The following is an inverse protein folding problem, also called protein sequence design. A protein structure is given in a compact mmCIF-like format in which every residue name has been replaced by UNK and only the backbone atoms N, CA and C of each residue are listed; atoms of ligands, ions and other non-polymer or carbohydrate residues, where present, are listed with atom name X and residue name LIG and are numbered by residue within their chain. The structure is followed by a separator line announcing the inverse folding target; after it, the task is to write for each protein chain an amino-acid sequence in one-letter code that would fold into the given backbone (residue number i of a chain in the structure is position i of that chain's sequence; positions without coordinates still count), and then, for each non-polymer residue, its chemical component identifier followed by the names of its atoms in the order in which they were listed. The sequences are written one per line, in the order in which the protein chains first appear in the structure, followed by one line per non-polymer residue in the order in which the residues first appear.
data_IF_017779952445
#
_entry.id   IF_017779952445
#
_cell.length_a   1.000
_cell.length_b   1.000
_cell.length_c   1.000
_cell.angle_alpha   90.00
_cell.angle_beta   90.00
_cell.angle_gamma   90.00
#
_symmetry.space_group_name_H-M   'P 1'
#
loop_
_entity.id
_entity.type
_entity.pdbx_description
1 polymer ?
#
# COMPACT_ATOMS: atom_id res chain seq x y z
N UNK A 1 15.68 -3.63 26.31
CA UNK A 1 15.58 -4.09 25.07
C UNK A 1 14.26 -3.41 24.32
N UNK A 2 14.84 -2.80 22.61
CA UNK A 2 13.88 -2.36 21.92
C UNK A 2 12.99 -3.17 21.32
N UNK A 3 11.70 -3.46 21.91
CA UNK A 3 10.68 -4.14 21.31
C UNK A 3 10.51 -3.53 19.88
N UNK A 4 11.23 -4.02 19.15
CA UNK A 4 10.81 -3.77 17.64
C UNK A 4 9.40 -4.40 17.03
N UNK A 5 8.38 -3.79 17.73
CA UNK A 5 7.04 -3.63 17.18
C UNK A 5 7.64 -3.01 15.86
N UNK A 6 7.41 -3.67 14.99
CA UNK A 6 6.86 -3.50 13.57
C UNK A 6 5.44 -2.61 13.92
N UNK A 7 5.40 -1.42 13.48
CA UNK A 7 4.37 -0.46 14.13
C UNK A 7 3.04 -1.00 13.77
N UNK A 8 1.87 -1.26 14.12
CA UNK A 8 0.48 -1.82 13.81
C UNK A 8 0.07 -1.19 12.13
N UNK A 9 0.10 0.09 11.92
CA UNK A 9 0.31 0.51 11.29
C UNK A 9 1.16 0.29 9.62
N UNK A 10 2.27 -0.62 10.02
CA UNK A 10 3.12 -1.28 8.67
C UNK A 10 2.32 -2.88 8.76
N UNK A 11 1.86 -3.28 9.63
CA UNK A 11 1.19 -4.55 9.34
C UNK A 11 -0.09 -4.18 8.64
N UNK A 12 -0.99 -3.38 8.77
CA UNK A 12 -2.42 -2.88 8.52
C UNK A 12 -1.85 -2.68 6.78
N UNK A 13 -0.98 -2.07 6.84
CA UNK A 13 -0.79 -1.62 5.02
C UNK A 13 -0.14 -2.89 4.27
N UNK A 14 0.70 -3.59 4.73
CA UNK A 14 1.08 -4.96 4.46
C UNK A 14 -0.10 -5.56 4.06
N UNK A 15 -1.20 -5.92 4.62
CA UNK A 15 -2.66 -6.72 4.50
C UNK A 15 -3.20 -5.97 3.54
N UNK A 16 -3.48 -4.81 3.83
CA UNK A 16 -3.73 -4.08 2.08
C UNK A 16 -3.57 -4.04 0.91
N UNK A 17 -1.89 -3.89 0.80
CA UNK A 17 -1.39 -4.12 -0.35
C UNK A 17 -1.23 -5.34 -0.49
N UNK A 18 -1.21 -6.88 0.19
CA UNK A 18 -1.61 -7.86 -0.43
C UNK A 18 -3.58 -7.74 -1.03
N UNK A 19 -4.44 -7.68 -0.47
CA UNK A 19 -5.54 -7.34 -0.90
C UNK A 19 -5.89 -6.55 -1.93
N UNK A 20 -4.98 -5.61 -2.55
CA UNK A 20 -5.13 -4.32 -3.11
C UNK A 20 -4.79 -4.76 -4.46
N UNK A 21 -3.66 -5.29 -4.76
CA UNK A 21 -2.89 -6.32 -5.44
C UNK A 21 -3.42 -7.15 -6.66
N UNK A 22 -4.75 -7.88 -6.17
CA UNK A 22 -5.87 -8.44 -7.34
C UNK A 22 -6.03 -8.81 -8.80
N UNK A 23 -5.26 -7.45 -9.37
CA UNK A 23 -5.31 -7.15 -10.88
C UNK A 23 -3.98 -6.47 -11.24
N UNK A 24 -2.87 -7.62 -11.16
CA UNK A 24 -2.37 -7.71 -12.81
C UNK A 24 -1.44 -9.00 -12.97
N UNK A 25 -2.09 -9.25 -14.10
CA UNK A 25 -1.20 -10.82 -14.83
C UNK A 25 -0.43 -11.83 -14.18
N UNK A 26 0.06 -12.74 -13.82
CA UNK A 26 1.15 -13.42 -13.98
C UNK A 26 2.00 -12.99 -14.30
N UNK A 27 2.86 -12.43 -13.14
CA UNK A 27 4.27 -12.11 -14.02
C UNK A 27 5.37 -12.90 -13.98
N UNK A 28 6.23 -14.16 -14.56
CA UNK A 28 6.99 -15.05 -14.48
C UNK A 28 8.28 -13.75 -13.71
N UNK A 29 8.54 -14.23 -12.70
CA UNK A 29 9.84 -13.24 -11.87
C UNK A 29 11.00 -14.04 -11.99
N UNK A 30 11.65 -14.37 -12.81
CA UNK A 30 13.23 -15.10 -12.77
C UNK A 30 14.14 -13.86 -13.32
N UNK A 31 14.35 -12.52 -12.27
CA UNK A 31 15.60 -12.25 -11.62
C UNK A 31 15.93 -11.88 -10.63
N UNK A 32 16.87 -12.38 -10.06
CA UNK A 32 17.48 -11.65 -8.63
C UNK A 32 18.00 -10.30 -8.71
N UNK A 33 17.06 -9.14 -8.72
CA UNK A 33 17.34 -7.97 -9.14
C UNK A 33 17.83 -7.38 -7.43
N UNK A 34 18.99 -7.09 -7.15
CA UNK A 34 19.30 -5.88 -6.08
C UNK A 34 18.77 -4.82 -6.37
N UNK A 35 17.75 -4.35 -5.28
CA UNK A 35 17.36 -3.21 -4.76
C UNK A 35 18.38 -2.46 -4.15
N UNK A 36 18.53 -0.51 -4.49
CA UNK A 36 19.04 -0.15 -3.71
C UNK A 36 17.85 0.70 -3.26
N UNK A 37 18.01 1.56 -2.11
CA UNK A 37 16.95 2.70 -1.43
C UNK A 37 17.96 4.05 -1.44
N UNK A 38 17.56 5.04 -1.32
CA UNK A 38 18.00 6.29 -0.99
C UNK A 38 16.59 6.74 -0.27
N UNK A 39 16.53 7.17 0.97
CA UNK A 39 15.89 6.90 2.14
C UNK A 39 16.28 8.99 2.74
N UNK A 40 14.87 9.90 2.61
CA UNK A 40 15.15 10.60 3.55
C UNK A 40 14.34 10.62 4.65
N UNK A 41 13.49 11.54 5.08
CA UNK A 41 12.51 12.02 6.15
C UNK A 41 10.93 11.56 5.54
N UNK A 42 10.99 12.15 4.62
CA UNK A 42 9.83 12.50 3.57
C UNK A 42 9.79 11.68 2.31
N UNK A 43 10.88 11.00 1.84
CA UNK A 43 11.07 10.58 0.81
C UNK A 43 11.46 9.09 0.56
N UNK A 44 11.63 8.53 -0.30
CA UNK A 44 11.93 7.22 -0.68
C UNK A 44 12.62 7.02 -2.40
N UNK A 45 13.60 6.63 -2.69
CA UNK A 45 13.55 6.43 -4.23
C UNK A 45 14.27 4.99 -4.03
N UNK A 46 13.66 3.86 -4.88
CA UNK A 46 13.99 2.82 -5.37
C UNK A 46 14.43 2.90 -6.53
N UNK A 47 15.63 1.96 -6.08
CA UNK A 47 16.58 1.61 -7.67
C UNK A 47 16.73 -0.12 -7.80
N UNK A 48 17.09 -0.14 -9.11
CA UNK A 48 17.49 -1.76 -9.61
C UNK A 48 19.04 -1.26 -9.82
N UNK A 49 19.89 -2.13 -9.31
CA UNK A 49 21.90 -2.34 -9.63
C UNK A 49 21.48 -3.56 -11.00
N UNK A 50 21.97 -2.36 -11.81
CA UNK A 50 22.76 -4.08 -13.27
C UNK A 50 23.43 -4.52 -12.95
N UNK A 51 23.39 -5.73 -13.81
CA UNK A 51 24.14 -7.02 -13.46
C UNK A 51 25.57 -6.47 -13.15
N UNK A 52 26.41 -5.67 -13.69
CA UNK A 52 27.60 -4.99 -13.92
C UNK A 52 28.07 -4.24 -12.14
N UNK A 53 27.00 -4.38 -11.71
CA UNK A 53 27.16 -3.72 -10.48
C UNK A 53 27.29 -2.19 -10.25
N UNK A 54 27.55 -1.91 -11.19
CA UNK A 54 27.97 -0.29 -11.30
C UNK A 54 26.93 1.12 -11.76
N UNK A 55 25.51 0.30 -12.14
CA UNK A 55 24.76 1.64 -12.74
C UNK A 55 23.25 1.29 -11.62
N UNK A 56 23.02 2.28 -11.44
CA UNK A 56 21.30 2.39 -10.72
C UNK A 56 20.72 3.02 -11.79
N UNK A 57 19.40 1.93 -11.85
CA UNK A 57 18.39 2.63 -12.79
C UNK A 57 16.89 2.65 -11.86
N UNK A 58 16.65 4.28 -11.90
CA UNK A 58 15.38 4.45 -10.64
C UNK A 58 14.28 3.68 -11.29
N UNK A 59 13.29 3.19 -10.25
CA UNK A 59 12.25 2.66 -10.63
C UNK A 59 10.66 3.25 -9.95
N UNK A 60 11.13 3.65 -8.43
CA UNK A 60 9.83 4.10 -7.91
C UNK A 60 10.33 5.32 -6.79
N UNK A 61 9.45 6.03 -6.71
CA UNK A 61 9.84 7.42 -5.84
C UNK A 61 8.79 7.41 -5.22
N UNK A 62 8.48 7.43 -3.67
CA UNK A 62 7.58 7.98 -3.09
C UNK A 62 8.23 9.28 -1.77
N UNK A 63 7.01 9.77 -1.92
CA UNK A 63 6.52 11.63 -1.17
C UNK A 63 5.84 10.89 -0.02
N UNK A 64 5.96 11.10 1.58
CA UNK A 64 5.17 11.09 2.62
C UNK A 64 4.86 12.36 3.10
N UNK A 65 3.63 12.24 3.84
CA UNK A 65 3.33 13.70 4.24
C UNK A 65 2.31 13.03 5.16
N UNK A 66 2.35 13.69 6.79
CA UNK A 66 1.73 13.56 7.99
C UNK A 66 1.07 14.94 8.03
N UNK A 67 -0.30 14.91 8.06
CA UNK A 67 -1.53 15.77 8.24
C UNK A 67 -1.44 15.75 10.05
N UNK A 68 -0.75 16.66 10.44
CA UNK A 68 -0.65 16.59 12.20
C UNK A 68 -2.18 17.03 13.34
N UNK A 69 -2.86 18.00 12.21
CA UNK A 69 -4.80 18.23 12.63
C UNK A 69 -5.41 17.18 12.26
N UNK A 70 -5.01 16.41 11.43
CA UNK A 70 -6.35 15.39 11.08
C UNK A 70 -5.82 13.47 11.36
N UNK A 71 -4.68 13.50 11.34
CA UNK A 71 -4.02 12.21 11.89
C UNK A 71 -4.41 11.74 10.83
N UNK A 72 -3.83 12.21 9.32
CA UNK A 72 -3.81 11.70 8.16
C UNK A 72 -2.39 11.66 7.75
N UNK A 73 -1.81 10.29 7.25
CA UNK A 73 -0.74 10.17 6.60
C UNK A 73 -1.00 10.11 5.23
N UNK A 74 0.31 9.84 4.00
CA UNK A 74 -0.09 9.73 2.81
C UNK A 74 1.39 9.12 2.24
N UNK A 75 1.32 8.56 1.30
CA UNK A 75 1.81 7.70 0.84
C UNK A 75 2.20 8.18 -1.00
N UNK A 76 2.53 9.33 -1.77
CA UNK A 76 2.57 9.43 -3.29
C UNK A 76 3.23 8.52 -3.74
N UNK A 77 3.08 7.69 -4.75
CA UNK A 77 4.46 6.90 -5.22
C UNK A 77 4.09 7.51 -6.88
N UNK A 78 5.55 7.56 -7.44
CA UNK A 78 5.76 7.60 -8.81
C UNK A 78 6.68 6.68 -9.71
N UNK A 79 7.07 6.52 -10.89
CA UNK A 79 6.89 5.43 -11.46
C UNK A 79 7.94 6.39 -12.47
N UNK A 80 9.07 5.52 -12.02
CA UNK A 80 9.83 6.23 -13.78
C UNK A 80 9.79 6.09 -14.75
N UNK A 81 9.45 6.97 -16.45
CA UNK A 81 9.13 6.99 -17.55
C UNK A 81 10.90 6.68 -17.90
N UNK A 82 11.56 5.72 -18.30
CA UNK A 82 12.92 5.68 -19.16
C UNK A 82 13.03 6.21 -20.38
N UNK A 83 11.61 6.60 -21.19
CA UNK A 83 12.01 7.17 -22.60
C UNK A 83 11.91 8.43 -22.34
N UNK A 84 10.95 9.18 -21.63
CA UNK A 84 10.66 10.81 -21.33
C UNK A 84 11.74 11.41 -20.12
N UNK A 85 12.59 10.24 -19.47
CA UNK A 85 13.40 10.57 -18.07
C UNK A 85 12.94 11.33 -17.01
N UNK A 86 11.27 11.09 -16.52
CA UNK A 86 10.48 11.91 -16.26
C UNK A 86 10.20 10.79 -14.45
N UNK A 87 9.54 11.65 -13.68
CA UNK A 87 9.00 10.54 -13.11
C UNK A 87 7.37 11.03 -12.53
N UNK A 88 6.67 10.03 -13.22
CA UNK A 88 5.14 10.09 -13.22
C UNK A 88 4.41 9.70 -12.13
N UNK A 89 3.42 10.38 -11.84
CA UNK A 89 2.29 9.91 -10.84
C UNK A 89 1.95 8.28 -10.82
N UNK A 90 1.82 7.38 -10.13
CA UNK A 90 1.35 5.96 -10.22
C UNK A 90 -0.06 5.74 -9.04
N UNK A 91 0.04 6.38 -7.96
CA UNK A 91 -0.85 5.93 -7.03
C UNK A 91 -0.46 6.41 -5.74
N UNK A 92 -1.82 6.73 -5.12
CA UNK A 92 -1.90 7.60 -3.66
C UNK A 92 -2.29 6.09 -2.74
N UNK A 93 -1.74 6.25 -1.48
CA UNK A 93 -2.08 5.55 -0.24
C UNK A 93 -2.51 6.33 0.66
N UNK A 94 -3.57 6.77 1.67
CA UNK A 94 -3.79 7.17 2.47
C UNK A 94 -4.10 6.44 3.62
N UNK A 95 -3.77 7.14 4.85
CA UNK A 95 -4.03 5.95 6.08
C UNK A 95 -4.55 7.14 6.78
N UNK A 96 -5.56 6.52 7.58
CA UNK A 96 -5.94 7.79 8.73
C UNK A 96 -6.55 6.85 10.15
N UNK A 97 -7.25 7.54 10.59
CA UNK A 97 -8.17 6.40 11.92
C UNK A 97 -9.42 7.22 12.48
N UNK A 98 -10.32 6.23 12.97
CA UNK A 98 -11.42 7.09 13.08
C UNK A 98 -12.40 5.98 13.84
N UNK A 99 -12.21 6.42 15.36
CA UNK A 99 -12.31 6.03 16.72
C UNK A 99 -11.84 4.46 16.32
N UNK A 100 -12.65 3.13 16.44
CA UNK A 100 -11.26 2.10 16.92
C UNK A 100 -10.62 1.29 15.69
N UNK A 101 -11.16 2.47 14.07
CA UNK A 101 -11.10 1.92 12.74
C UNK A 101 -9.58 2.41 12.26
N UNK A 102 -8.80 1.45 11.95
CA UNK A 102 -7.84 2.02 11.23
C UNK A 102 -8.04 2.03 9.59
N UNK A 103 -8.37 3.57 8.92
CA UNK A 103 -8.71 3.14 7.28
C UNK A 103 -7.08 3.48 6.77
N UNK A 104 -6.96 2.48 5.39
CA UNK A 104 -6.18 2.43 3.86
C UNK A 104 -7.14 2.72 3.38
N UNK A 105 -6.88 3.70 2.51
CA UNK A 105 -7.64 3.77 1.10
C UNK A 105 -6.28 4.10 -0.05
N UNK A 106 -6.68 3.93 -1.22
CA UNK A 106 -5.87 3.10 -2.43
C UNK A 106 -6.15 4.30 -3.48
N UNK A 107 -5.90 5.16 -4.42
CA UNK A 107 -6.25 5.09 -5.69
C UNK A 107 -5.13 5.96 -6.80
N UNK A 108 -5.20 4.70 -7.52
CA UNK A 108 -4.10 4.87 -8.97
C UNK A 108 -4.37 6.44 -9.87
N UNK A 109 -3.68 6.90 -10.20
CA UNK A 109 -3.66 7.87 -10.79
C UNK A 109 -3.91 7.65 -12.44
N UNK A 110 -5.06 8.85 -12.48
CA UNK A 110 -5.70 9.06 -13.71
C UNK A 110 -5.07 9.94 -14.52
N UNK A 111 -4.56 9.59 -15.82
CA UNK A 111 -4.12 10.57 -16.44
C UNK A 111 -5.29 11.08 -17.27
N UNK A 112 -6.53 10.63 -17.44
CA UNK A 112 -7.35 11.40 -18.30
C UNK A 112 -8.03 12.50 -17.04
N UNK A 113 -8.50 12.53 -15.67
CA UNK A 113 -8.41 13.84 -14.39
C UNK A 113 -7.94 14.09 -13.91
N UNK A 114 -6.33 13.93 -14.14
CA UNK A 114 -5.03 14.13 -13.84
C UNK A 114 -5.51 13.93 -11.97
N UNK A 115 -5.87 13.20 -11.74
CA UNK A 115 -6.43 13.03 -10.38
C UNK A 115 -6.08 11.65 -9.85
N UNK A 116 -5.66 11.05 -8.54
CA UNK A 116 -6.12 9.93 -7.71
C UNK A 116 -7.16 9.63 -7.67
N UNK A 117 -7.84 9.20 -8.77
CA UNK A 117 -9.17 8.53 -8.70
C UNK A 117 -9.54 7.60 -9.50
N UNK A 118 -8.28 6.47 -10.15
CA UNK A 118 -8.55 5.13 -10.55
C UNK A 118 -8.36 4.31 -9.57
N UNK A 119 -9.62 2.83 -10.18
CA UNK A 119 -9.70 2.11 -9.12
C UNK A 119 -9.37 2.20 -7.40
N UNK A 120 -9.97 2.91 -7.07
CA UNK A 120 -9.99 3.41 -5.88
C UNK A 120 -10.64 2.20 -4.48
N UNK A 121 -10.06 2.16 -3.90
CA UNK A 121 -9.90 1.01 -3.04
C UNK A 121 -10.02 1.07 -1.37
N UNK A 122 -10.88 0.79 -0.54
CA UNK A 122 -10.32 1.37 1.13
C UNK A 122 -10.07 -0.19 1.77
N UNK A 123 -9.28 -0.26 2.62
CA UNK A 123 -9.41 -1.08 4.36
C UNK A 123 -10.22 -0.24 5.21
N UNK A 124 -10.81 -1.30 6.00
CA UNK A 124 -11.31 -0.92 7.18
C UNK A 124 -10.98 -2.22 8.20
N UNK A 125 -10.24 -1.51 9.24
CA UNK A 125 -9.21 -2.70 10.17
C UNK A 125 -10.01 -1.80 11.57
N UNK A 126 -10.98 -2.65 12.31
CA UNK A 126 -11.64 -3.07 13.38
C UNK A 126 -10.15 -3.01 14.85
N UNK A 127 -9.92 -2.03 15.51
CA UNK A 127 -9.10 -2.89 16.34
C UNK A 127 -9.64 -2.75 17.89
N UNK A 128 -9.35 -3.66 18.66
CA UNK A 128 -9.44 -4.46 19.81
C UNK A 128 -8.77 -3.26 20.98
N UNK A 129 -9.06 -3.57 22.34
CA UNK A 129 -8.23 -2.84 23.25
C UNK A 129 -7.28 -2.29 23.51
N UNK A 130 -6.21 -3.44 22.82
CA UNK A 130 -4.81 -3.37 22.71
C UNK A 130 -4.22 -3.13 21.23
N UNK A 131 -5.19 -2.40 20.64
CA UNK A 131 -4.39 -2.30 18.97
C UNK A 131 -4.75 -3.54 18.56
N UNK A 132 -5.16 -4.53 18.44
CA UNK A 132 -5.03 -5.96 17.92
C UNK A 132 -6.12 -6.13 16.87
N UNK A 133 -6.07 -6.17 15.82
CA UNK A 133 -6.52 -5.91 14.55
C UNK A 133 -7.61 -7.23 14.86
N UNK A 134 -8.96 -7.11 14.80
CA UNK A 134 -9.50 -8.03 14.74
C UNK A 134 -10.95 -8.92 14.38
N UNK A 135 -10.95 -7.54 13.18
CA UNK A 135 -11.31 -7.58 11.81
C UNK A 135 -11.03 -6.75 10.80
N UNK A 136 -11.20 -6.99 9.11
CA UNK A 136 -10.79 -5.96 8.14
C UNK A 136 -12.13 -5.93 7.04
N UNK A 137 -12.55 -5.17 6.64
CA UNK A 137 -13.39 -5.11 5.72
C UNK A 137 -13.09 -4.05 4.36
N UNK A 138 -12.92 -4.94 3.02
CA UNK A 138 -12.50 -4.25 1.91
C UNK A 138 -13.53 -3.26 1.19
N UNK A 139 -13.43 -2.73 0.50
CA UNK A 139 -14.55 -1.52 -0.04
C UNK A 139 -13.80 -1.58 -1.62
N UNK A 140 -14.72 -1.58 -2.60
CA UNK A 140 -14.23 -0.72 -3.83
C UNK A 140 -15.23 0.52 -4.12
N UNK A 141 -15.03 1.34 -4.83
CA UNK A 141 -15.45 2.73 -5.18
C UNK A 141 -16.47 2.13 -6.38
N UNK A 142 -17.91 2.08 -6.01
CA UNK A 142 -18.79 2.13 -7.39
C UNK A 142 -18.95 3.76 -7.83
N UNK A 143 -18.26 4.02 -9.00
CA UNK A 143 -18.35 5.03 -9.83
C UNK A 143 -19.55 5.45 -10.55
N UNK A 144 -20.50 4.71 -10.45
CA UNK A 144 -22.06 4.56 -11.14
C UNK A 144 -22.78 5.48 -9.94
N UNK A 145 -22.81 4.13 -8.63
CA UNK A 145 -23.63 4.76 -7.67
C UNK A 145 -22.87 6.03 -6.75
N UNK A 146 -21.79 6.24 -6.88
CA UNK A 146 -20.83 6.94 -6.40
C UNK A 146 -20.82 6.80 -4.64
N UNK A 147 -20.72 5.06 -4.59
CA UNK A 147 -20.59 4.94 -3.15
C UNK A 147 -19.42 3.80 -3.20
N UNK A 148 -19.28 3.82 -1.95
CA UNK A 148 -18.24 2.38 -1.61
C UNK A 148 -19.02 1.17 -1.51
N UNK A 149 -18.84 0.39 -1.82
CA UNK A 149 -19.32 -1.08 -1.55
C UNK A 149 -18.25 -2.26 -0.99
N UNK A 150 -19.42 -2.73 -0.67
CA UNK A 150 -18.51 -3.91 0.50
C UNK A 150 -17.68 -5.08 -0.43
N UNK A 151 -16.72 -5.55 -0.51
CA UNK A 151 -15.98 -6.15 -1.31
C UNK A 151 -15.67 -7.42 -0.72
N UNK A 152 -15.12 -7.68 0.14
CA UNK A 152 -14.58 -8.72 1.63
C UNK A 152 -15.19 -8.45 2.96
N UNK A 153 -15.22 -9.36 3.91
CA UNK A 153 -15.28 -9.04 5.38
C UNK A 153 -14.29 -10.07 5.65
N UNK A 154 -13.29 -10.03 6.65
CA UNK A 154 -12.68 -10.82 7.66
C UNK A 154 -12.88 -11.15 9.46
N UNK A 155 -12.80 -12.04 9.91
CA UNK A 155 -12.36 -12.35 11.35
C UNK A 155 -11.30 -12.49 11.21
N UNK A 156 -10.29 -11.90 12.04
CA UNK A 156 -8.74 -11.97 12.12
C UNK A 156 -8.54 -13.26 12.88
N UNK A 157 -9.61 -13.90 13.68
CA UNK A 157 -9.61 -15.33 14.22
C UNK A 157 -9.42 -16.47 13.66
N UNK A 158 -10.59 -15.94 12.04
CA UNK A 158 -10.77 -17.21 11.29
C UNK A 158 -9.26 -17.01 10.51
N UNK A 159 -8.67 -16.40 9.79
CA UNK A 159 -7.19 -16.44 9.16
C UNK A 159 -6.23 -17.17 9.89
N UNK A 160 -6.42 -17.20 10.90
CA UNK A 160 -5.23 -17.78 11.84
C UNK A 160 -5.42 -19.81 11.48
N UNK A 161 -6.47 -19.90 11.89
CA UNK A 161 -7.11 -21.42 11.38
C UNK A 161 -6.49 -22.01 10.25
N UNK A 162 -6.74 -21.16 9.14
CA UNK A 162 -6.48 -20.94 7.78
C UNK A 162 -5.43 -21.50 7.52
N UNK A 163 -4.11 -20.58 7.83
CA UNK A 163 -2.48 -21.30 7.87
C UNK A 163 -1.90 -22.21 8.53
N UNK A 164 -3.08 -22.67 9.48
CA UNK A 164 -2.71 -23.74 10.44
C UNK A 164 -3.12 -25.00 9.37
N UNK A 165 -3.89 -25.24 8.64
CA UNK A 165 -4.88 -26.17 7.83
C UNK A 165 -3.32 -25.79 6.33
N UNK A 166 -2.72 -25.12 6.23
CA UNK A 166 -2.41 -24.97 4.84
C UNK A 166 -0.73 -25.15 5.29
N UNK A 167 -0.02 -25.79 6.57
CA UNK A 167 0.77 -25.77 7.02
C UNK A 167 1.23 -27.16 7.17
N UNK A 168 0.13 -28.22 7.05
CA UNK A 168 -0.29 -30.02 6.85
C UNK A 168 -0.24 -30.44 5.76
#
# INVERSE_FOLDING_TARGET
MKKSFMSISMLVVSISMLALFLCSSAINAQTSSKFIYDKSENSETVYTLDKSGKYLTPKLKYEYNKETKGNKETKKAYRWNASERKWVPYYLISMSESGNNSIVEYAAWDNQTQDFSLNCQKAVYNRGFENDILSYVLYKWNPVEENWEADQYLLCGDYLALEADSMN
#
